data_IF_539383639138
#
_entry.id   IF_539383639138
#
_cell.length_a   1.000
_cell.length_b   1.000
_cell.length_c   1.000
_cell.angle_alpha   90.00
_cell.angle_beta   90.00
_cell.angle_gamma   90.00
#
_symmetry.space_group_name_H-M   'P 1'
#
loop_
_entity.id
_entity.type
_entity.pdbx_description
1 polymer ?
2 non-polymer ?
3 non-polymer ?
4 water ?
#
# COMPACT_ATOMS: atom_id res chain seq x y z
N UNK A 5 16.65 14.26 -3.75
CA UNK A 5 15.49 13.98 -4.59
C UNK A 5 15.25 12.45 -4.69
N UNK A 6 14.14 11.99 -4.08
CA UNK A 6 13.64 10.61 -4.14
C UNK A 6 12.99 10.36 -5.53
N UNK A 7 13.09 9.16 -6.09
CA UNK A 7 12.49 8.81 -7.39
C UNK A 7 10.95 8.83 -7.35
N UNK A 8 10.33 9.45 -8.37
CA UNK A 8 8.88 9.45 -8.51
C UNK A 8 8.32 8.09 -8.90
N UNK A 9 7.01 7.90 -8.75
CA UNK A 9 6.36 6.65 -9.15
C UNK A 9 5.43 6.89 -10.34
N UNK A 10 5.33 5.90 -11.22
CA UNK A 10 4.37 5.91 -12.33
C UNK A 10 3.13 5.21 -11.82
N UNK A 11 2.00 5.93 -11.77
CA UNK A 11 0.72 5.41 -11.27
C UNK A 11 -0.19 5.24 -12.47
N UNK A 12 -0.61 4.00 -12.73
CA UNK A 12 -1.41 3.70 -13.90
C UNK A 12 -2.81 3.27 -13.43
N UNK A 13 -3.82 4.05 -13.82
CA UNK A 13 -5.18 3.68 -13.47
C UNK A 13 -5.86 3.12 -14.70
N UNK A 14 -6.33 1.88 -14.58
CA UNK A 14 -7.09 1.29 -15.68
C UNK A 14 -8.34 0.63 -15.11
N UNK A 15 -9.03 -0.16 -15.92
CA UNK A 15 -10.31 -0.77 -15.56
C UNK A 15 -11.25 -0.73 -16.75
N UNK A 16 -12.37 -1.49 -16.73
CA UNK A 16 -13.24 -1.54 -17.94
C UNK A 16 -13.89 -0.21 -18.32
N UNK A 17 -14.20 -0.08 -19.59
CA UNK A 17 -14.88 1.08 -20.17
C UNK A 17 -16.22 1.30 -19.43
N UNK A 18 -16.49 2.54 -19.03
CA UNK A 18 -17.69 2.86 -18.27
C UNK A 18 -17.54 2.76 -16.75
N UNK A 19 -16.36 2.32 -16.24
CA UNK A 19 -16.17 2.17 -14.78
C UNK A 19 -16.02 3.57 -14.08
N UNK A 20 -15.65 4.60 -14.84
CA UNK A 20 -15.48 5.94 -14.30
C UNK A 20 -14.04 6.35 -14.14
N UNK A 21 -13.13 5.79 -14.95
CA UNK A 21 -11.70 6.14 -14.89
C UNK A 21 -11.47 7.65 -15.07
N UNK A 22 -12.11 8.24 -16.09
CA UNK A 22 -11.98 9.67 -16.39
C UNK A 22 -12.42 10.55 -15.23
N UNK A 23 -13.59 10.24 -14.66
CA UNK A 23 -14.17 10.97 -13.54
C UNK A 23 -13.26 10.84 -12.30
N UNK A 24 -12.74 9.64 -12.03
CA UNK A 24 -11.84 9.41 -10.88
C UNK A 24 -10.51 10.17 -11.09
N UNK A 25 -9.95 10.12 -12.30
CA UNK A 25 -8.72 10.83 -12.63
C UNK A 25 -8.90 12.35 -12.42
N UNK A 26 -10.01 12.95 -12.93
CA UNK A 26 -10.31 14.39 -12.74
C UNK A 26 -10.37 14.73 -11.24
N UNK A 27 -11.06 13.91 -10.45
CA UNK A 27 -11.22 14.14 -8.99
C UNK A 27 -9.86 14.00 -8.27
N UNK A 28 -9.02 13.06 -8.70
CA UNK A 28 -7.67 12.88 -8.14
C UNK A 28 -6.86 14.18 -8.36
N UNK A 29 -6.92 14.76 -9.57
CA UNK A 29 -6.20 16.01 -9.87
C UNK A 29 -6.82 17.24 -9.19
N UNK A 30 -8.13 17.23 -8.89
CA UNK A 30 -8.79 18.34 -8.19
C UNK A 30 -8.44 18.33 -6.70
N UNK A 31 -8.16 17.13 -6.12
CA UNK A 31 -7.86 16.96 -4.70
C UNK A 31 -6.66 17.85 -4.30
N UNK A 32 -6.82 18.76 -3.30
CA UNK A 32 -5.71 19.64 -2.92
C UNK A 32 -4.49 18.92 -2.31
N UNK A 33 -4.62 17.64 -1.94
CA UNK A 33 -3.51 16.89 -1.33
C UNK A 33 -2.60 16.16 -2.32
N UNK A 34 -3.02 16.03 -3.59
CA UNK A 34 -2.23 15.30 -4.56
C UNK A 34 -1.24 16.20 -5.26
N UNK A 35 -0.12 15.63 -5.71
CA UNK A 35 0.90 16.41 -6.42
C UNK A 35 1.41 15.64 -7.66
N UNK A 36 0.48 15.03 -8.40
CA UNK A 36 0.84 14.29 -9.61
C UNK A 36 1.02 15.22 -10.76
N UNK A 37 1.85 14.82 -11.71
CA UNK A 37 1.93 15.41 -13.03
C UNK A 37 1.16 14.48 -13.97
N UNK A 38 0.38 15.02 -14.90
CA UNK A 38 -0.32 14.26 -15.94
C UNK A 38 0.71 13.75 -16.92
N UNK A 39 0.52 12.56 -17.47
CA UNK A 39 1.42 12.05 -18.49
C UNK A 39 1.11 12.78 -19.81
N UNK A 40 2.09 13.41 -20.43
CA UNK A 40 1.94 14.14 -21.69
C UNK A 40 2.23 13.16 -22.82
N UNK A 41 1.32 13.07 -23.79
CA UNK A 41 1.52 12.13 -24.90
C UNK A 41 2.29 12.76 -26.05
N UNK A 42 2.99 11.91 -26.78
CA UNK A 42 3.66 12.29 -28.02
C UNK A 42 2.68 12.02 -29.14
N UNK A 43 2.66 12.89 -30.15
CA UNK A 43 1.79 12.71 -31.31
C UNK A 43 2.50 13.19 -32.57
N UNK A 44 2.07 12.64 -33.71
CA UNK A 44 2.62 13.04 -35.00
C UNK A 44 1.67 14.01 -35.71
N UNK A 45 0.48 14.24 -35.14
CA UNK A 45 -0.44 15.21 -35.73
C UNK A 45 0.07 16.63 -35.40
N UNK A 46 -0.34 17.63 -36.18
CA UNK A 46 0.11 19.01 -35.97
C UNK A 46 -0.70 19.70 -34.86
N UNK A 47 -0.17 20.76 -34.20
CA UNK A 47 -0.95 21.40 -33.12
C UNK A 47 -2.23 22.09 -33.59
N UNK A 48 -3.25 22.07 -32.71
CA UNK A 48 -4.51 22.74 -32.95
C UNK A 48 -4.41 24.12 -32.30
N UNK A 49 -5.49 24.90 -32.37
CA UNK A 49 -5.56 26.23 -31.77
C UNK A 49 -5.38 26.16 -30.26
N UNK A 50 -4.43 26.94 -29.76
CA UNK A 50 -4.10 27.02 -28.34
C UNK A 50 -3.23 25.92 -27.79
N UNK A 51 -2.75 24.99 -28.65
CA UNK A 51 -1.90 23.89 -28.21
C UNK A 51 -0.43 24.27 -28.26
N UNK A 52 0.32 23.85 -27.23
CA UNK A 52 1.75 24.11 -27.06
C UNK A 52 2.52 22.83 -26.91
N UNK A 53 3.68 22.73 -27.58
CA UNK A 53 4.57 21.58 -27.48
C UNK A 53 5.14 21.55 -26.07
N UNK A 54 5.22 20.37 -25.48
CA UNK A 54 5.74 20.19 -24.13
C UNK A 54 4.73 20.46 -23.04
N UNK A 55 3.52 20.92 -23.43
CA UNK A 55 2.46 21.25 -22.50
C UNK A 55 1.26 20.34 -22.78
N UNK A 56 0.67 20.47 -23.97
CA UNK A 56 -0.49 19.69 -24.37
C UNK A 56 -0.07 18.33 -24.93
N UNK A 57 0.98 18.33 -25.78
CA UNK A 57 1.55 17.16 -26.44
C UNK A 57 3.02 17.40 -26.72
N UNK A 58 3.76 16.33 -27.04
CA UNK A 58 5.10 16.40 -27.59
C UNK A 58 4.87 16.22 -29.07
N UNK A 59 4.90 17.32 -29.84
CA UNK A 59 4.65 17.28 -31.28
C UNK A 59 5.91 16.83 -32.01
N UNK A 60 5.85 15.68 -32.66
CA UNK A 60 7.02 15.15 -33.36
C UNK A 60 6.65 14.63 -34.75
N UNK A 61 7.64 14.39 -35.59
CA UNK A 61 7.38 13.81 -36.90
C UNK A 61 7.15 12.30 -36.78
N UNK A 62 6.61 11.67 -37.87
CA UNK A 62 6.43 10.23 -37.96
C UNK A 62 7.78 9.51 -37.81
N UNK A 63 8.83 10.04 -38.46
CA UNK A 63 10.17 9.46 -38.42
C UNK A 63 10.70 9.37 -36.99
N UNK A 64 10.54 10.45 -36.19
CA UNK A 64 11.00 10.47 -34.79
C UNK A 64 10.18 9.47 -33.98
N UNK A 65 8.86 9.45 -34.19
CA UNK A 65 7.98 8.55 -33.46
C UNK A 65 8.33 7.09 -33.73
N UNK A 66 8.50 6.72 -35.02
CA UNK A 66 8.83 5.33 -35.42
C UNK A 66 10.19 4.92 -34.89
N UNK A 67 11.14 5.88 -34.85
CA UNK A 67 12.47 5.62 -34.29
C UNK A 67 12.35 5.35 -32.78
N UNK A 68 11.46 6.07 -32.08
CA UNK A 68 11.21 5.84 -30.66
C UNK A 68 10.61 4.45 -30.45
N UNK A 69 9.67 4.01 -31.34
CA UNK A 69 9.05 2.68 -31.25
C UNK A 69 10.17 1.61 -31.41
N UNK A 70 10.96 1.71 -32.49
CA UNK A 70 12.05 0.80 -32.86
C UNK A 70 13.10 0.66 -31.73
N UNK A 71 13.43 1.77 -31.05
CA UNK A 71 14.43 1.80 -29.98
C UNK A 71 13.88 1.39 -28.59
N UNK A 72 12.63 0.95 -28.51
CA UNK A 72 12.02 0.55 -27.24
C UNK A 72 11.81 1.72 -26.29
N UNK A 73 11.55 2.92 -26.84
CA UNK A 73 11.38 4.16 -26.07
C UNK A 73 9.92 4.57 -25.95
N UNK A 74 9.01 3.68 -26.34
CA UNK A 74 7.60 3.96 -26.30
C UNK A 74 6.92 3.01 -25.32
N UNK A 75 6.34 3.55 -24.23
CA UNK A 75 5.66 2.73 -23.24
C UNK A 75 4.39 2.09 -23.83
N UNK A 76 3.63 2.88 -24.57
CA UNK A 76 2.42 2.42 -25.27
C UNK A 76 2.24 3.31 -26.47
N UNK A 77 1.61 2.81 -27.52
CA UNK A 77 1.34 3.64 -28.68
C UNK A 77 0.25 3.01 -29.51
N UNK A 78 -0.33 3.83 -30.39
CA UNK A 78 -1.32 3.42 -31.36
C UNK A 78 -1.39 4.44 -32.46
N UNK A 79 -1.88 4.02 -33.62
CA UNK A 79 -2.08 4.88 -34.76
C UNK A 79 -3.59 5.04 -34.90
N UNK A 80 -4.06 6.31 -34.72
CA UNK A 80 -5.47 6.72 -34.74
C UNK A 80 -5.68 7.68 -35.92
N UNK A 81 -6.17 7.14 -37.08
CA UNK A 81 -6.47 7.82 -38.35
C UNK A 81 -5.16 8.35 -39.05
N UNK A 82 -4.09 7.54 -39.11
CA UNK A 82 -2.80 7.95 -39.71
C UNK A 82 -1.91 8.79 -38.79
N UNK A 83 -2.41 9.09 -37.58
CA UNK A 83 -1.67 9.86 -36.59
C UNK A 83 -1.27 8.97 -35.43
N UNK A 84 0.01 9.01 -35.06
CA UNK A 84 0.48 8.25 -33.92
C UNK A 84 0.24 9.04 -32.66
N UNK A 85 -0.06 8.32 -31.59
CA UNK A 85 -0.28 8.82 -30.22
C UNK A 85 0.38 7.82 -29.32
N UNK A 86 1.18 8.29 -28.37
CA UNK A 86 1.82 7.37 -27.46
C UNK A 86 2.43 8.02 -26.24
N UNK A 87 2.84 7.20 -25.26
CA UNK A 87 3.45 7.64 -24.00
C UNK A 87 4.96 7.41 -24.13
N UNK A 88 5.78 8.48 -24.27
CA UNK A 88 7.21 8.30 -24.51
C UNK A 88 8.01 7.96 -23.25
N UNK A 89 8.89 6.93 -23.30
CA UNK A 89 9.71 6.53 -22.14
C UNK A 89 10.60 7.68 -21.63
N UNK A 90 11.30 8.37 -22.54
CA UNK A 90 12.27 9.42 -22.20
C UNK A 90 11.69 10.51 -21.28
N UNK A 91 10.51 11.08 -21.60
CA UNK A 91 9.89 12.14 -20.80
C UNK A 91 9.30 11.60 -19.52
N UNK A 92 8.77 10.35 -19.51
CA UNK A 92 8.28 9.78 -18.25
C UNK A 92 9.50 9.59 -17.32
N UNK A 93 10.57 8.96 -17.82
CA UNK A 93 11.79 8.70 -17.03
C UNK A 93 12.38 10.01 -16.44
N UNK A 94 12.46 11.08 -17.25
CA UNK A 94 13.01 12.37 -16.81
C UNK A 94 12.24 12.89 -15.57
N UNK A 95 10.89 12.87 -15.62
CA UNK A 95 10.04 13.31 -14.51
C UNK A 95 10.17 12.40 -13.30
N UNK A 96 10.26 11.07 -13.50
CA UNK A 96 10.39 10.14 -12.36
C UNK A 96 11.73 10.34 -11.67
N UNK A 97 12.82 10.48 -12.46
CA UNK A 97 14.17 10.70 -11.94
C UNK A 97 14.27 12.03 -11.19
N UNK A 98 13.43 13.02 -11.55
CA UNK A 98 13.39 14.34 -10.91
C UNK A 98 12.47 14.34 -9.65
N UNK A 99 11.94 13.16 -9.30
CA UNK A 99 11.12 12.97 -8.11
C UNK A 99 9.64 13.28 -8.21
N UNK A 100 9.12 13.38 -9.43
CA UNK A 100 7.70 13.69 -9.64
C UNK A 100 6.92 12.40 -9.89
N UNK A 101 5.78 12.23 -9.19
CA UNK A 101 4.88 11.11 -9.46
C UNK A 101 4.06 11.45 -10.72
N UNK A 102 3.89 10.48 -11.60
CA UNK A 102 3.12 10.65 -12.82
C UNK A 102 1.86 9.81 -12.69
N UNK A 103 0.71 10.41 -13.03
CA UNK A 103 -0.56 9.70 -12.99
C UNK A 103 -1.04 9.54 -14.42
N UNK A 104 -1.30 8.30 -14.83
CA UNK A 104 -1.77 8.01 -16.19
C UNK A 104 -3.04 7.14 -16.10
N UNK A 105 -4.08 7.60 -16.75
CA UNK A 105 -5.35 6.91 -16.89
C UNK A 105 -5.40 6.34 -18.30
N UNK A 106 -5.66 5.04 -18.43
CA UNK A 106 -5.64 4.42 -19.75
C UNK A 106 -6.59 3.22 -19.87
N UNK A 107 -7.02 2.92 -21.09
CA UNK A 107 -7.89 1.77 -21.40
C UNK A 107 -7.15 0.45 -21.07
N UNK A 108 -7.88 -0.69 -20.86
CA UNK A 108 -7.23 -1.95 -20.45
C UNK A 108 -6.21 -2.45 -21.45
N UNK A 109 -6.45 -2.28 -22.78
CA UNK A 109 -5.48 -2.75 -23.79
C UNK A 109 -4.19 -1.88 -23.79
N UNK A 110 -4.33 -0.59 -23.51
CA UNK A 110 -3.18 0.30 -23.39
C UNK A 110 -2.37 0.00 -22.14
N UNK A 111 -3.05 -0.32 -21.03
CA UNK A 111 -2.42 -0.64 -19.73
C UNK A 111 -1.52 -1.86 -19.81
N UNK A 112 -1.91 -2.87 -20.59
CA UNK A 112 -1.07 -4.06 -20.74
C UNK A 112 0.22 -3.72 -21.51
N UNK A 113 0.18 -2.75 -22.45
CA UNK A 113 1.41 -2.32 -23.17
C UNK A 113 2.36 -1.66 -22.13
N UNK A 114 1.81 -0.74 -21.30
CA UNK A 114 2.57 0.00 -20.27
C UNK A 114 3.15 -0.99 -19.24
N UNK A 115 2.35 -2.02 -18.83
CA UNK A 115 2.79 -3.02 -17.85
C UNK A 115 3.99 -3.79 -18.35
N UNK A 116 3.96 -4.19 -19.63
CA UNK A 116 5.07 -4.93 -20.25
C UNK A 116 6.31 -4.04 -20.37
N UNK A 117 6.14 -2.75 -20.73
CA UNK A 117 7.25 -1.82 -20.90
C UNK A 117 7.78 -1.24 -19.55
N UNK A 118 6.92 -1.05 -18.55
CA UNK A 118 7.30 -0.48 -17.24
C UNK A 118 6.72 -1.32 -16.09
N UNK A 119 7.26 -2.52 -15.79
CA UNK A 119 6.70 -3.31 -14.67
C UNK A 119 6.86 -2.64 -13.29
N UNK A 120 7.74 -1.61 -13.16
CA UNK A 120 7.97 -0.84 -11.90
C UNK A 120 6.77 0.12 -11.60
N UNK A 121 5.88 0.34 -12.58
CA UNK A 121 4.71 1.19 -12.36
C UNK A 121 3.77 0.58 -11.32
N UNK A 122 2.90 1.39 -10.73
CA UNK A 122 1.89 0.96 -9.77
C UNK A 122 0.58 0.91 -10.55
N UNK A 123 0.09 -0.32 -10.79
CA UNK A 123 -1.06 -0.59 -11.61
C UNK A 123 -2.30 -0.78 -10.76
N UNK A 124 -3.28 0.14 -10.94
CA UNK A 124 -4.52 0.13 -10.14
C UNK A 124 -5.70 -0.21 -11.04
N UNK A 125 -6.41 -1.27 -10.70
CA UNK A 125 -7.57 -1.68 -11.48
C UNK A 125 -8.83 -1.09 -10.86
N UNK A 126 -9.46 -0.14 -11.55
CA UNK A 126 -10.71 0.47 -11.05
C UNK A 126 -11.84 -0.50 -11.37
N UNK A 127 -12.51 -0.96 -10.33
CA UNK A 127 -13.49 -2.06 -10.36
C UNK A 127 -14.96 -1.61 -10.32
N UNK A 128 -15.84 -2.18 -11.20
CA UNK A 128 -17.27 -1.86 -11.11
C UNK A 128 -17.86 -2.29 -9.76
N UNK A 129 -18.76 -1.49 -9.14
CA UNK A 129 -19.35 -1.94 -7.87
C UNK A 129 -20.27 -3.16 -7.99
N UNK A 130 -20.73 -3.51 -9.20
CA UNK A 130 -21.62 -4.67 -9.45
C UNK A 130 -20.89 -6.03 -9.32
N UNK A 131 -19.54 -6.04 -9.44
CA UNK A 131 -18.72 -7.24 -9.37
C UNK A 131 -18.94 -7.99 -8.04
N UNK A 132 -18.93 -7.28 -6.89
CA UNK A 132 -19.19 -7.90 -5.58
C UNK A 132 -20.67 -8.28 -5.39
N UNK A 133 -21.57 -7.55 -6.08
CA UNK A 133 -23.02 -7.76 -5.99
C UNK A 133 -23.53 -8.68 -7.11
N UNK A 134 -22.62 -9.48 -7.72
CA UNK A 134 -22.98 -10.41 -8.81
C UNK A 134 -23.98 -11.49 -8.37
N UNK A 135 -23.71 -12.18 -7.24
CA UNK A 135 -24.57 -13.26 -6.71
C UNK A 135 -25.96 -12.73 -6.33
N UNK A 136 -26.05 -11.49 -5.82
CA UNK A 136 -27.32 -10.85 -5.46
C UNK A 136 -28.04 -10.33 -6.73
N UNK A 137 -28.36 -11.26 -7.66
CA UNK A 137 -29.03 -10.99 -8.94
C UNK A 137 -29.91 -12.19 -9.33
N UNK A 145 -30.63 -20.34 -17.16
CA UNK A 145 -29.86 -19.09 -17.11
C UNK A 145 -30.02 -18.28 -18.39
N UNK A 146 -30.28 -16.97 -18.23
CA UNK A 146 -30.38 -16.00 -19.32
C UNK A 146 -29.03 -15.84 -19.99
N UNK A 147 -29.01 -15.46 -21.27
CA UNK A 147 -27.74 -15.22 -21.96
C UNK A 147 -27.05 -13.99 -21.38
N UNK A 148 -27.84 -13.03 -20.81
CA UNK A 148 -27.34 -11.81 -20.16
C UNK A 148 -26.68 -12.18 -18.81
N UNK A 149 -27.28 -13.11 -18.01
CA UNK A 149 -26.75 -13.57 -16.71
C UNK A 149 -25.44 -14.32 -16.96
N UNK A 150 -25.42 -15.18 -18.00
CA UNK A 150 -24.26 -15.92 -18.47
C UNK A 150 -23.13 -14.96 -18.91
N UNK A 151 -23.49 -13.84 -19.59
CA UNK A 151 -22.56 -12.81 -20.04
C UNK A 151 -21.99 -12.04 -18.84
N UNK A 152 -22.85 -11.68 -17.86
CA UNK A 152 -22.45 -10.95 -16.65
C UNK A 152 -21.45 -11.77 -15.81
N UNK A 153 -21.69 -13.09 -15.69
CA UNK A 153 -20.80 -14.00 -14.97
C UNK A 153 -19.47 -14.16 -15.71
N UNK A 154 -19.52 -14.22 -17.06
CA UNK A 154 -18.33 -14.33 -17.90
C UNK A 154 -17.49 -13.06 -17.79
N UNK A 155 -18.14 -11.88 -17.77
CA UNK A 155 -17.48 -10.57 -17.64
C UNK A 155 -16.73 -10.54 -16.29
N UNK A 156 -17.43 -10.94 -15.22
CA UNK A 156 -16.90 -10.99 -13.86
C UNK A 156 -15.64 -11.86 -13.79
N UNK A 157 -15.69 -13.07 -14.37
CA UNK A 157 -14.57 -14.00 -14.37
C UNK A 157 -13.36 -13.39 -15.09
N UNK A 158 -13.57 -12.72 -16.24
CA UNK A 158 -12.49 -12.11 -17.01
C UNK A 158 -11.92 -10.88 -16.31
N UNK A 159 -12.76 -10.10 -15.61
CA UNK A 159 -12.25 -8.96 -14.84
C UNK A 159 -11.32 -9.46 -13.71
N UNK A 160 -11.71 -10.55 -13.03
CA UNK A 160 -10.94 -11.14 -11.92
C UNK A 160 -9.61 -11.70 -12.46
N UNK A 161 -9.63 -12.34 -13.64
CA UNK A 161 -8.45 -12.86 -14.31
C UNK A 161 -7.51 -11.68 -14.70
N UNK A 162 -8.07 -10.61 -15.31
CA UNK A 162 -7.28 -9.44 -15.70
C UNK A 162 -6.60 -8.77 -14.49
N UNK A 163 -7.22 -8.92 -13.33
CA UNK A 163 -6.85 -8.20 -12.14
C UNK A 163 -5.51 -8.72 -11.60
N UNK A 164 -5.20 -9.95 -11.96
CA UNK A 164 -3.97 -10.66 -11.50
C UNK A 164 -2.69 -9.98 -12.04
N UNK A 165 -2.82 -9.20 -13.12
CA UNK A 165 -1.75 -8.43 -13.71
C UNK A 165 -1.57 -7.09 -13.02
N UNK A 166 -2.47 -6.74 -12.09
CA UNK A 166 -2.44 -5.44 -11.45
C UNK A 166 -1.91 -5.55 -10.02
N UNK A 167 -1.52 -4.42 -9.44
CA UNK A 167 -1.02 -4.41 -8.07
C UNK A 167 -2.16 -4.24 -7.07
N UNK A 168 -3.12 -3.36 -7.38
CA UNK A 168 -4.26 -3.03 -6.53
C UNK A 168 -5.55 -2.97 -7.31
N UNK A 169 -6.66 -3.25 -6.65
CA UNK A 169 -8.00 -3.13 -7.22
C UNK A 169 -8.83 -2.24 -6.30
N UNK A 170 -9.44 -1.18 -6.87
CA UNK A 170 -10.23 -0.18 -6.11
C UNK A 170 -11.63 -0.14 -6.69
N UNK A 171 -12.67 -0.27 -5.85
CA UNK A 171 -14.06 -0.23 -6.33
C UNK A 171 -14.48 1.23 -6.50
N UNK A 172 -15.10 1.55 -7.63
CA UNK A 172 -15.65 2.89 -7.80
C UNK A 172 -17.12 2.88 -7.35
N UNK A 173 -17.32 2.76 -6.04
CA UNK A 173 -18.64 2.79 -5.38
C UNK A 173 -19.10 4.28 -5.33
N UNK A 174 -18.20 5.15 -4.84
CA UNK A 174 -18.35 6.60 -4.76
C UNK A 174 -17.03 7.15 -5.24
N UNK A 175 -17.06 8.13 -6.15
CA UNK A 175 -15.82 8.72 -6.70
C UNK A 175 -14.89 9.18 -5.57
N UNK A 176 -15.43 9.92 -4.57
CA UNK A 176 -14.65 10.41 -3.42
C UNK A 176 -13.91 9.28 -2.70
N UNK A 177 -14.55 8.10 -2.56
CA UNK A 177 -13.96 6.93 -1.88
C UNK A 177 -12.83 6.34 -2.70
N UNK A 178 -13.00 6.23 -4.03
CA UNK A 178 -11.94 5.72 -4.91
C UNK A 178 -10.71 6.65 -4.86
N UNK A 179 -10.94 7.97 -4.83
CA UNK A 179 -9.87 8.98 -4.74
C UNK A 179 -9.09 8.77 -3.42
N UNK A 180 -9.82 8.58 -2.31
CA UNK A 180 -9.18 8.42 -0.99
C UNK A 180 -8.29 7.14 -0.95
N UNK A 181 -8.78 6.07 -1.55
CA UNK A 181 -8.04 4.81 -1.60
C UNK A 181 -6.80 4.93 -2.51
N UNK A 182 -6.94 5.63 -3.63
CA UNK A 182 -5.83 5.86 -4.57
C UNK A 182 -4.74 6.69 -3.89
N UNK A 183 -5.13 7.77 -3.15
CA UNK A 183 -4.14 8.58 -2.41
C UNK A 183 -3.42 7.73 -1.39
N UNK A 184 -4.17 6.86 -0.70
CA UNK A 184 -3.64 5.93 0.29
C UNK A 184 -2.64 4.95 -0.31
N UNK A 185 -2.94 4.42 -1.51
CA UNK A 185 -2.05 3.50 -2.21
C UNK A 185 -0.71 4.19 -2.51
N UNK A 186 -0.76 5.41 -3.11
CA UNK A 186 0.45 6.13 -3.52
C UNK A 186 1.27 6.50 -2.27
N UNK A 187 0.62 6.96 -1.19
CA UNK A 187 1.36 7.30 0.04
C UNK A 187 2.03 6.07 0.62
N UNK A 188 1.30 4.93 0.66
CA UNK A 188 1.83 3.67 1.21
C UNK A 188 3.07 3.23 0.39
N UNK A 189 2.99 3.28 -0.94
CA UNK A 189 4.13 2.88 -1.78
C UNK A 189 5.37 3.74 -1.45
N UNK A 190 5.19 5.03 -1.12
CA UNK A 190 6.33 5.88 -0.76
C UNK A 190 6.87 5.55 0.67
N UNK A 191 6.10 4.82 1.49
CA UNK A 191 6.55 4.46 2.84
C UNK A 191 7.27 3.09 2.90
N UNK A 192 7.36 2.37 1.77
CA UNK A 192 8.07 1.09 1.73
C UNK A 192 9.52 1.32 2.13
N UNK A 193 10.06 0.45 2.99
CA UNK A 193 11.41 0.67 3.55
C UNK A 193 12.48 0.77 2.50
N UNK A 194 12.35 0.05 1.37
CA UNK A 194 13.38 0.15 0.32
C UNK A 194 13.55 1.61 -0.13
N UNK A 195 12.42 2.33 -0.29
CA UNK A 195 12.39 3.73 -0.73
C UNK A 195 12.82 4.66 0.40
N UNK A 196 12.34 4.41 1.62
CA UNK A 196 12.66 5.23 2.81
C UNK A 196 14.17 5.13 3.12
N UNK A 197 14.73 3.91 3.09
CA UNK A 197 16.16 3.70 3.36
C UNK A 197 16.99 4.50 2.34
N UNK A 198 16.58 4.46 1.06
CA UNK A 198 17.28 5.17 0.00
C UNK A 198 17.39 6.67 0.33
N UNK A 199 16.28 7.30 0.79
CA UNK A 199 16.24 8.71 1.21
C UNK A 199 17.22 8.99 2.35
N UNK A 200 17.19 8.17 3.41
CA UNK A 200 18.06 8.32 4.57
C UNK A 200 19.55 8.11 4.25
N UNK A 201 19.87 7.15 3.36
CA UNK A 201 21.26 6.88 2.97
C UNK A 201 21.86 8.01 2.12
N UNK A 202 21.05 8.59 1.19
CA UNK A 202 21.45 9.70 0.33
C UNK A 202 21.71 10.97 1.16
N UNK A 203 21.01 11.10 2.31
CA UNK A 203 21.18 12.18 3.28
C UNK A 203 22.58 12.06 3.94
N UNK A 204 23.03 10.81 4.21
CA UNK A 204 24.34 10.52 4.81
C UNK A 204 25.41 10.35 3.74
N UNK B 7 -9.66 -13.45 5.51
CA UNK B 7 -8.69 -13.54 6.61
C UNK B 7 -8.18 -12.16 7.04
N UNK B 8 -8.10 -11.93 8.34
CA UNK B 8 -7.56 -10.71 8.91
C UNK B 8 -6.07 -10.56 8.67
N UNK B 9 -5.57 -9.33 8.79
CA UNK B 9 -4.15 -9.02 8.60
C UNK B 9 -3.43 -8.86 9.95
N UNK B 10 -2.17 -9.33 10.05
CA UNK B 10 -1.39 -9.12 11.27
C UNK B 10 -0.53 -7.88 11.05
N UNK B 11 -0.77 -6.82 11.83
CA UNK B 11 -0.07 -5.54 11.74
C UNK B 11 0.85 -5.43 12.94
N UNK B 12 2.14 -5.33 12.69
CA UNK B 12 3.12 -5.28 13.75
C UNK B 12 3.80 -3.91 13.76
N UNK B 13 3.60 -3.14 14.84
CA UNK B 13 4.24 -1.84 14.96
C UNK B 13 5.41 -1.97 15.89
N UNK B 14 6.59 -1.63 15.39
CA UNK B 14 7.78 -1.68 16.20
C UNK B 14 8.60 -0.40 15.94
N UNK B 15 9.83 -0.38 16.43
CA UNK B 15 10.69 0.78 16.35
C UNK B 15 11.45 0.92 17.66
N UNK B 16 12.49 1.79 17.73
CA UNK B 16 13.31 1.85 18.94
C UNK B 16 12.56 2.35 20.18
N UNK B 17 13.08 1.99 21.34
CA UNK B 17 12.58 2.40 22.64
C UNK B 17 12.58 3.92 22.73
N UNK B 18 11.46 4.51 23.16
CA UNK B 18 11.29 5.95 23.25
C UNK B 18 10.82 6.64 21.97
N UNK B 19 10.56 5.89 20.88
CA UNK B 19 10.10 6.49 19.61
C UNK B 19 8.64 6.96 19.69
N UNK B 20 7.87 6.41 20.62
CA UNK B 20 6.47 6.78 20.79
C UNK B 20 5.51 5.73 20.30
N UNK B 21 5.92 4.44 20.29
CA UNK B 21 5.06 3.33 19.84
C UNK B 21 3.75 3.30 20.63
N UNK B 22 3.85 3.39 21.97
CA UNK B 22 2.71 3.37 22.88
C UNK B 22 1.72 4.48 22.60
N UNK B 23 2.26 5.73 22.48
CA UNK B 23 1.52 6.96 22.15
C UNK B 23 0.79 6.81 20.80
N UNK B 24 1.48 6.32 19.76
CA UNK B 24 0.90 6.13 18.42
C UNK B 24 -0.18 5.02 18.45
N UNK B 25 0.09 3.90 19.13
CA UNK B 25 -0.87 2.81 19.26
C UNK B 25 -2.17 3.31 19.95
N UNK B 26 -2.05 4.08 21.06
CA UNK B 26 -3.21 4.65 21.76
C UNK B 26 -4.06 5.54 20.82
N UNK B 27 -3.38 6.41 20.04
CA UNK B 27 -4.05 7.31 19.09
C UNK B 27 -4.73 6.52 17.96
N UNK B 28 -4.10 5.43 17.50
CA UNK B 28 -4.65 4.54 16.47
C UNK B 28 -5.99 3.97 16.99
N UNK B 29 -6.02 3.53 18.26
CA UNK B 29 -7.24 2.96 18.85
C UNK B 29 -8.29 4.01 19.21
N UNK B 30 -7.90 5.28 19.43
CA UNK B 30 -8.84 6.38 19.67
C UNK B 30 -9.52 6.83 18.36
N UNK B 31 -8.84 6.65 17.20
CA UNK B 31 -9.35 7.03 15.89
C UNK B 31 -10.71 6.33 15.59
N UNK B 32 -11.79 7.10 15.31
CA UNK B 32 -13.10 6.47 15.06
C UNK B 32 -13.19 5.59 13.82
N UNK B 33 -12.20 5.66 12.92
CA UNK B 33 -12.24 4.86 11.70
C UNK B 33 -11.56 3.50 11.83
N UNK B 34 -10.82 3.31 12.91
CA UNK B 34 -10.07 2.07 13.09
C UNK B 34 -10.94 0.83 13.23
N UNK B 35 -10.59 -0.20 12.48
CA UNK B 35 -11.29 -1.48 12.54
C UNK B 35 -10.39 -2.49 13.23
N UNK B 36 -9.18 -2.06 13.57
CA UNK B 36 -8.20 -2.92 14.20
C UNK B 36 -8.58 -3.33 15.61
N UNK B 37 -8.22 -4.56 15.97
CA UNK B 37 -8.44 -5.07 17.30
C UNK B 37 -7.06 -5.16 17.93
N UNK B 38 -6.91 -4.58 19.11
CA UNK B 38 -5.62 -4.56 19.78
C UNK B 38 -5.23 -5.95 20.18
N UNK B 39 -3.97 -6.30 19.93
CA UNK B 39 -3.40 -7.56 20.42
C UNK B 39 -2.99 -7.32 21.84
N UNK B 40 -3.70 -7.92 22.78
CA UNK B 40 -3.40 -7.76 24.20
C UNK B 40 -2.27 -8.73 24.56
N UNK B 41 -1.22 -8.25 25.19
CA UNK B 41 -0.13 -9.13 25.63
C UNK B 41 -0.45 -9.81 26.95
N UNK B 42 0.16 -10.96 27.17
CA UNK B 42 0.09 -11.68 28.43
C UNK B 42 1.31 -11.24 29.24
N UNK B 43 1.15 -11.08 30.55
CA UNK B 43 2.26 -10.71 31.43
C UNK B 43 2.12 -11.41 32.77
N UNK B 44 3.25 -11.58 33.48
CA UNK B 44 3.26 -12.17 34.81
C UNK B 44 3.36 -11.09 35.89
N UNK B 45 3.57 -9.83 35.50
CA UNK B 45 3.59 -8.75 36.48
C UNK B 45 2.15 -8.48 36.93
N UNK B 46 1.97 -7.87 38.12
CA UNK B 46 0.63 -7.58 38.64
C UNK B 46 0.07 -6.29 38.02
N UNK B 47 -1.27 -6.09 38.00
CA UNK B 47 -1.81 -4.86 37.38
C UNK B 47 -1.41 -3.56 38.09
N UNK B 48 -1.12 -2.53 37.29
CA UNK B 48 -0.83 -1.15 37.71
C UNK B 48 -2.16 -0.38 37.83
N UNK B 49 -2.11 0.89 38.28
CA UNK B 49 -3.27 1.76 38.44
C UNK B 49 -4.06 1.87 37.14
N UNK B 50 -5.35 1.54 37.22
CA UNK B 50 -6.29 1.61 36.10
C UNK B 50 -6.23 0.48 35.09
N UNK B 51 -5.42 -0.56 35.36
CA UNK B 51 -5.30 -1.69 34.45
C UNK B 51 -6.31 -2.79 34.76
N UNK B 52 -6.85 -3.40 33.70
CA UNK B 52 -7.85 -4.46 33.77
C UNK B 52 -7.42 -5.67 32.99
N UNK B 53 -7.65 -6.88 33.54
CA UNK B 53 -7.34 -8.14 32.84
C UNK B 53 -8.26 -8.27 31.65
N UNK B 54 -7.72 -8.71 30.52
CA UNK B 54 -8.51 -8.89 29.30
C UNK B 54 -8.70 -7.61 28.52
N UNK B 55 -8.20 -6.48 29.05
CA UNK B 55 -8.31 -5.17 28.41
C UNK B 55 -6.90 -4.66 28.12
N UNK B 56 -6.13 -4.41 29.17
CA UNK B 56 -4.78 -3.87 29.06
C UNK B 56 -3.76 -4.99 28.85
N UNK B 57 -3.92 -6.09 29.59
CA UNK B 57 -3.08 -7.28 29.57
C UNK B 57 -3.87 -8.49 29.96
N UNK B 58 -3.34 -9.69 29.68
CA UNK B 58 -3.83 -10.95 30.20
C UNK B 58 -2.90 -11.22 31.39
N UNK B 59 -3.38 -10.95 32.62
CA UNK B 59 -2.57 -11.12 33.83
C UNK B 59 -2.56 -12.59 34.21
N UNK B 60 -1.38 -13.22 34.19
CA UNK B 60 -1.27 -14.64 34.51
C UNK B 60 -0.08 -14.90 35.43
N UNK B 61 -0.05 -16.07 36.06
CA UNK B 61 1.08 -16.41 36.91
C UNK B 61 2.30 -16.85 36.06
N UNK B 62 3.50 -16.90 36.68
CA UNK B 62 4.72 -17.40 36.05
C UNK B 62 4.52 -18.86 35.59
N UNK B 63 3.88 -19.69 36.43
CA UNK B 63 3.60 -21.11 36.16
C UNK B 63 2.82 -21.26 34.85
N UNK B 64 1.75 -20.46 34.67
CA UNK B 64 0.92 -20.51 33.46
C UNK B 64 1.75 -20.05 32.26
N UNK B 65 2.48 -18.96 32.42
CA UNK B 65 3.29 -18.41 31.33
C UNK B 65 4.37 -19.38 30.89
N UNK B 66 5.14 -19.93 31.86
CA UNK B 66 6.23 -20.86 31.54
C UNK B 66 5.69 -22.13 30.88
N UNK B 67 4.47 -22.58 31.28
CA UNK B 67 3.83 -23.74 30.68
C UNK B 67 3.41 -23.42 29.23
N UNK B 68 2.94 -22.18 28.96
CA UNK B 68 2.59 -21.74 27.60
C UNK B 68 3.84 -21.72 26.72
N UNK B 69 5.00 -21.26 27.26
CA UNK B 69 6.29 -21.27 26.54
C UNK B 69 6.65 -22.71 26.15
N UNK B 70 6.70 -23.61 27.16
CA UNK B 70 7.07 -25.02 27.01
C UNK B 70 6.18 -25.75 25.97
N UNK B 71 4.88 -25.43 25.93
CA UNK B 71 3.91 -26.07 25.03
C UNK B 71 3.85 -25.43 23.62
N UNK B 72 4.75 -24.48 23.32
CA UNK B 72 4.80 -23.81 22.02
C UNK B 72 3.57 -22.96 21.76
N UNK B 73 3.00 -22.36 22.83
CA UNK B 73 1.80 -21.55 22.75
C UNK B 73 2.08 -20.03 22.73
N UNK B 74 3.35 -19.62 22.59
CA UNK B 74 3.70 -18.20 22.53
C UNK B 74 4.18 -17.84 21.14
N UNK B 75 3.61 -16.79 20.57
CA UNK B 75 4.04 -16.30 19.26
C UNK B 75 5.39 -15.59 19.44
N UNK B 76 5.48 -14.81 20.52
CA UNK B 76 6.71 -14.15 20.93
C UNK B 76 6.68 -13.91 22.45
N UNK B 77 7.84 -13.86 23.09
CA UNK B 77 7.93 -13.56 24.52
C UNK B 77 9.32 -13.08 24.90
N UNK B 78 9.43 -12.46 26.07
CA UNK B 78 10.67 -12.00 26.67
C UNK B 78 10.47 -11.84 28.17
N UNK B 79 11.57 -11.93 28.92
CA UNK B 79 11.57 -11.72 30.35
C UNK B 79 12.35 -10.46 30.64
N UNK B 80 11.76 -9.55 31.41
CA UNK B 80 12.37 -8.29 31.79
C UNK B 80 12.35 -8.21 33.28
N UNK B 81 13.53 -8.35 33.86
CA UNK B 81 13.76 -8.25 35.32
C UNK B 81 12.68 -9.08 36.08
N UNK B 82 12.59 -10.34 35.69
CA UNK B 82 11.72 -11.29 36.37
C UNK B 82 10.28 -11.29 35.89
N UNK B 83 9.92 -10.35 35.00
CA UNK B 83 8.54 -10.31 34.50
C UNK B 83 8.48 -10.75 33.05
N UNK B 84 7.59 -11.70 32.76
CA UNK B 84 7.39 -12.17 31.39
C UNK B 84 6.36 -11.30 30.72
N UNK B 85 6.55 -11.09 29.43
CA UNK B 85 5.67 -10.35 28.50
C UNK B 85 5.63 -11.12 27.23
N UNK B 86 4.45 -11.35 26.69
CA UNK B 86 4.39 -12.08 25.42
C UNK B 86 3.05 -12.08 24.74
N UNK B 87 3.02 -12.58 23.51
CA UNK B 87 1.81 -12.69 22.71
C UNK B 87 1.40 -14.16 22.60
N UNK B 88 0.22 -14.52 23.10
CA UNK B 88 -0.27 -15.89 22.97
C UNK B 88 -0.60 -16.15 21.50
N UNK B 89 -0.13 -17.28 20.98
CA UNK B 89 -0.37 -17.64 19.58
C UNK B 89 -1.83 -17.89 19.19
N UNK B 90 -2.57 -18.57 20.05
CA UNK B 90 -3.95 -18.93 19.76
C UNK B 90 -4.89 -17.75 19.58
N UNK B 91 -4.75 -16.73 20.41
CA UNK B 91 -5.61 -15.56 20.30
C UNK B 91 -5.42 -14.85 18.96
N UNK B 92 -4.17 -14.81 18.50
CA UNK B 92 -3.83 -14.16 17.23
C UNK B 92 -4.45 -14.96 16.09
N UNK B 93 -4.09 -16.25 15.97
CA UNK B 93 -4.53 -17.17 14.92
C UNK B 93 -6.07 -17.24 14.78
N UNK B 94 -6.80 -17.22 15.91
CA UNK B 94 -8.26 -17.28 15.95
C UNK B 94 -8.89 -16.01 15.39
N UNK B 95 -8.39 -14.82 15.80
CA UNK B 95 -8.93 -13.54 15.32
C UNK B 95 -8.64 -13.33 13.83
N UNK B 96 -7.46 -13.78 13.34
CA UNK B 96 -7.08 -13.66 11.93
C UNK B 96 -7.99 -14.50 11.06
N UNK B 97 -8.26 -15.74 11.48
CA UNK B 97 -9.12 -16.69 10.77
C UNK B 97 -10.59 -16.23 10.78
N UNK B 98 -11.01 -15.47 11.82
CA UNK B 98 -12.37 -14.92 11.94
C UNK B 98 -12.52 -13.58 11.18
N UNK B 99 -11.48 -13.16 10.46
CA UNK B 99 -11.48 -11.95 9.64
C UNK B 99 -11.20 -10.63 10.34
N UNK B 100 -10.63 -10.67 11.54
CA UNK B 100 -10.32 -9.45 12.30
C UNK B 100 -8.84 -9.09 12.09
N UNK B 101 -8.56 -7.81 11.78
CA UNK B 101 -7.19 -7.32 11.69
C UNK B 101 -6.66 -7.14 13.12
N UNK B 102 -5.42 -7.58 13.35
CA UNK B 102 -4.79 -7.50 14.67
C UNK B 102 -3.63 -6.54 14.63
N UNK B 103 -3.64 -5.58 15.57
CA UNK B 103 -2.57 -4.59 15.71
C UNK B 103 -1.70 -4.99 16.91
N UNK B 104 -0.42 -5.24 16.64
CA UNK B 104 0.53 -5.65 17.67
C UNK B 104 1.63 -4.60 17.83
N UNK B 105 1.71 -3.92 19.01
CA UNK B 105 2.76 -2.93 19.29
C UNK B 105 3.79 -3.67 20.15
N UNK B 106 5.02 -3.87 19.63
CA UNK B 106 6.06 -4.62 20.38
C UNK B 106 7.46 -4.06 20.12
N UNK B 107 8.40 -4.37 21.04
CA UNK B 107 9.82 -3.98 21.02
C UNK B 107 10.48 -4.65 19.81
N UNK B 108 11.63 -4.13 19.36
CA UNK B 108 12.29 -4.62 18.15
C UNK B 108 12.67 -6.09 18.24
N UNK B 109 13.12 -6.57 19.41
CA UNK B 109 13.50 -7.98 19.57
C UNK B 109 12.25 -8.88 19.48
N UNK B 110 11.10 -8.44 19.98
CA UNK B 110 9.86 -9.20 19.87
C UNK B 110 9.37 -9.28 18.43
N UNK B 111 9.48 -8.17 17.68
CA UNK B 111 9.07 -8.07 16.27
C UNK B 111 9.82 -9.06 15.38
N UNK B 112 11.10 -9.26 15.63
CA UNK B 112 11.88 -10.21 14.82
C UNK B 112 11.46 -11.67 15.11
N UNK B 113 10.98 -11.98 16.33
CA UNK B 113 10.42 -13.32 16.65
C UNK B 113 9.14 -13.54 15.81
N UNK B 114 8.24 -12.53 15.81
CA UNK B 114 6.97 -12.56 15.08
C UNK B 114 7.26 -12.67 13.56
N UNK B 115 8.28 -11.93 13.04
CA UNK B 115 8.65 -11.94 11.60
C UNK B 115 9.08 -13.34 11.16
N UNK B 116 9.87 -14.01 11.99
CA UNK B 116 10.34 -15.38 11.72
C UNK B 116 9.15 -16.36 11.74
N UNK B 117 8.31 -16.27 12.76
CA UNK B 117 7.13 -17.13 12.86
C UNK B 117 6.05 -16.85 11.82
N UNK B 118 5.78 -15.57 11.59
CA UNK B 118 4.73 -15.15 10.67
C UNK B 118 5.16 -14.05 9.69
N UNK B 119 5.81 -14.44 8.62
CA UNK B 119 6.30 -13.49 7.62
C UNK B 119 5.15 -12.70 6.99
N UNK B 120 4.01 -13.37 6.79
CA UNK B 120 2.84 -12.76 6.14
C UNK B 120 2.36 -11.47 6.85
N UNK B 121 2.90 -11.19 8.04
CA UNK B 121 2.56 -9.99 8.79
C UNK B 121 3.06 -8.74 8.10
N UNK B 122 2.46 -7.59 8.45
CA UNK B 122 2.84 -6.28 7.92
C UNK B 122 3.62 -5.59 9.03
N UNK B 123 4.93 -5.44 8.79
CA UNK B 123 5.89 -4.92 9.76
C UNK B 123 6.16 -3.44 9.51
N UNK B 124 5.77 -2.60 10.49
CA UNK B 124 5.90 -1.14 10.36
C UNK B 124 6.91 -0.65 11.35
N UNK B 125 7.96 0.02 10.86
CA UNK B 125 9.01 0.55 11.70
C UNK B 125 8.72 2.01 12.02
N UNK B 126 8.37 2.30 13.26
CA UNK B 126 8.11 3.69 13.69
C UNK B 126 9.47 4.35 13.91
N UNK B 127 9.75 5.41 13.14
CA UNK B 127 11.04 6.07 13.02
C UNK B 127 11.16 7.38 13.82
N UNK B 128 12.28 7.60 14.56
CA UNK B 128 12.46 8.88 15.27
C UNK B 128 12.50 10.06 14.31
N UNK B 129 11.89 11.22 14.65
CA UNK B 129 11.95 12.37 13.74
C UNK B 129 13.38 12.94 13.58
N UNK B 130 14.27 12.72 14.58
CA UNK B 130 15.64 13.25 14.55
C UNK B 130 16.52 12.60 13.49
N UNK B 131 16.13 11.41 12.98
CA UNK B 131 16.88 10.66 11.97
C UNK B 131 17.10 11.50 10.69
N UNK B 132 16.04 12.19 10.19
CA UNK B 132 16.13 13.05 9.00
C UNK B 132 16.86 14.37 9.33
N UNK B 133 16.83 14.80 10.59
CA UNK B 133 17.45 16.05 11.05
C UNK B 133 18.84 15.77 11.65
N UNK B 150 28.73 11.20 18.32
CA UNK B 150 29.22 9.89 17.89
C UNK B 150 28.18 8.80 18.16
N UNK B 151 27.51 8.86 19.35
CA UNK B 151 26.47 7.92 19.77
C UNK B 151 25.21 8.08 18.92
N UNK B 152 24.80 9.36 18.67
CA UNK B 152 23.62 9.71 17.86
C UNK B 152 23.76 9.21 16.43
N UNK B 153 24.98 9.36 15.84
CA UNK B 153 25.28 8.90 14.49
C UNK B 153 25.27 7.38 14.42
N UNK B 154 25.81 6.72 15.47
CA UNK B 154 25.85 5.25 15.57
C UNK B 154 24.43 4.71 15.68
N UNK B 155 23.56 5.36 16.49
CA UNK B 155 22.16 4.98 16.69
C UNK B 155 21.43 5.05 15.32
N UNK B 156 21.61 6.17 14.61
CA UNK B 156 21.03 6.43 13.30
C UNK B 156 21.39 5.33 12.30
N UNK B 157 22.69 4.96 12.23
CA UNK B 157 23.17 3.91 11.33
C UNK B 157 22.51 2.56 11.63
N UNK B 158 22.41 2.21 12.92
CA UNK B 158 21.80 0.93 13.34
C UNK B 158 20.29 0.92 13.10
N UNK B 159 19.63 2.09 13.21
CA UNK B 159 18.18 2.20 12.98
C UNK B 159 17.88 2.02 11.50
N UNK B 160 18.75 2.54 10.62
CA UNK B 160 18.64 2.40 9.15
C UNK B 160 18.87 0.93 8.76
N UNK B 161 19.87 0.27 9.39
CA UNK B 161 20.17 -1.14 9.14
C UNK B 161 18.97 -2.02 9.55
N UNK B 162 18.40 -1.77 10.77
CA UNK B 162 17.23 -2.48 11.32
C UNK B 162 16.02 -2.41 10.39
N UNK B 163 15.76 -1.20 9.91
CA UNK B 163 14.64 -0.80 9.03
C UNK B 163 14.49 -1.72 7.81
N UNK B 164 15.62 -2.30 7.33
CA UNK B 164 15.64 -3.18 6.15
C UNK B 164 14.82 -4.46 6.36
N UNK B 165 14.59 -4.87 7.61
CA UNK B 165 13.80 -6.06 7.96
C UNK B 165 12.30 -5.77 8.04
N UNK B 166 11.89 -4.51 7.83
CA UNK B 166 10.49 -4.08 7.94
C UNK B 166 9.89 -3.79 6.55
N UNK B 167 8.58 -3.82 6.43
CA UNK B 167 7.88 -3.55 5.15
C UNK B 167 7.73 -2.06 4.90
N UNK B 168 7.42 -1.30 5.96
CA UNK B 168 7.20 0.14 5.90
C UNK B 168 7.89 0.84 7.04
N UNK B 169 8.25 2.11 6.83
CA UNK B 169 8.84 2.95 7.88
C UNK B 169 8.04 4.23 7.94
N UNK B 170 7.55 4.60 9.12
CA UNK B 170 6.69 5.77 9.36
C UNK B 170 7.37 6.65 10.39
N UNK B 171 7.57 7.94 10.08
CA UNK B 171 8.19 8.88 11.01
C UNK B 171 7.15 9.34 12.05
N UNK B 172 7.54 9.34 13.34
CA UNK B 172 6.68 9.89 14.38
C UNK B 172 7.01 11.40 14.52
N UNK B 173 6.67 12.21 13.48
CA UNK B 173 6.88 13.67 13.46
C UNK B 173 5.78 14.32 14.31
N UNK B 174 4.54 13.97 13.99
CA UNK B 174 3.27 14.41 14.58
C UNK B 174 2.46 13.12 14.71
N UNK B 175 1.99 12.80 15.92
CA UNK B 175 1.28 11.54 16.20
C UNK B 175 0.14 11.34 15.20
N UNK B 176 -0.72 12.38 14.98
CA UNK B 176 -1.85 12.30 14.03
C UNK B 176 -1.39 11.91 12.61
N UNK B 177 -0.20 12.37 12.17
CA UNK B 177 0.33 12.05 10.83
C UNK B 177 0.72 10.58 10.76
N UNK B 178 1.40 10.05 11.80
CA UNK B 178 1.78 8.63 11.88
C UNK B 178 0.54 7.72 11.85
N UNK B 179 -0.51 8.12 12.57
CA UNK B 179 -1.79 7.38 12.62
C UNK B 179 -2.40 7.29 11.21
N UNK B 180 -2.52 8.40 10.48
CA UNK B 180 -3.11 8.36 9.14
C UNK B 180 -2.28 7.50 8.18
N UNK B 181 -0.94 7.55 8.29
CA UNK B 181 -0.08 6.73 7.42
C UNK B 181 -0.27 5.24 7.74
N UNK B 182 -0.38 4.89 9.02
CA UNK B 182 -0.60 3.50 9.45
C UNK B 182 -1.95 3.01 8.94
N UNK B 183 -3.04 3.82 9.09
CA UNK B 183 -4.37 3.43 8.57
C UNK B 183 -4.31 3.23 7.05
N UNK B 184 -3.59 4.11 6.36
CA UNK B 184 -3.38 4.03 4.91
C UNK B 184 -2.65 2.77 4.51
N UNK B 185 -1.63 2.36 5.29
CA UNK B 185 -0.87 1.15 5.01
C UNK B 185 -1.80 -0.07 5.08
N UNK B 186 -2.59 -0.17 6.17
CA UNK B 186 -3.48 -1.32 6.38
C UNK B 186 -4.54 -1.38 5.27
N UNK B 187 -5.12 -0.24 4.90
CA UNK B 187 -6.14 -0.24 3.83
C UNK B 187 -5.51 -0.65 2.49
N UNK B 188 -4.31 -0.13 2.18
CA UNK B 188 -3.62 -0.45 0.93
C UNK B 188 -3.30 -1.95 0.87
N UNK B 189 -2.82 -2.54 1.96
CA UNK B 189 -2.53 -3.98 1.99
C UNK B 189 -3.79 -4.81 1.70
N UNK B 190 -4.97 -4.33 2.17
CA UNK B 190 -6.27 -4.98 1.91
C UNK B 190 -6.67 -4.87 0.41
N UNK B 191 -6.15 -3.88 -0.32
CA UNK B 191 -6.50 -3.64 -1.73
C UNK B 191 -5.57 -4.35 -2.72
N UNK B 192 -4.54 -5.07 -2.22
CA UNK B 192 -3.63 -5.84 -3.08
C UNK B 192 -4.46 -6.86 -3.86
N UNK B 193 -4.25 -6.97 -5.17
CA UNK B 193 -5.06 -7.84 -6.02
C UNK B 193 -5.01 -9.30 -5.57
N UNK B 194 -3.90 -9.78 -5.00
CA UNK B 194 -3.89 -11.19 -4.53
C UNK B 194 -5.02 -11.42 -3.50
N UNK B 195 -5.22 -10.46 -2.58
CA UNK B 195 -6.25 -10.55 -1.54
C UNK B 195 -7.64 -10.29 -2.12
N UNK B 196 -7.77 -9.29 -3.01
CA UNK B 196 -9.04 -8.92 -3.63
C UNK B 196 -9.54 -10.08 -4.50
N UNK B 197 -8.66 -10.68 -5.32
CA UNK B 197 -9.03 -11.82 -6.18
C UNK B 197 -9.55 -12.97 -5.34
N UNK B 198 -8.87 -13.26 -4.21
CA UNK B 198 -9.26 -14.35 -3.30
C UNK B 198 -10.72 -14.15 -2.83
N UNK B 199 -11.10 -12.91 -2.44
CA UNK B 199 -12.46 -12.56 -2.02
C UNK B 199 -13.48 -12.79 -3.13
N UNK B 200 -13.19 -12.27 -4.34
CA UNK B 200 -14.07 -12.41 -5.51
C UNK B 200 -14.23 -13.86 -5.97
N UNK B 201 -13.18 -14.66 -5.90
CA UNK B 201 -13.27 -16.05 -6.33
C UNK B 201 -14.17 -16.87 -5.41
N UNK B 202 -14.10 -16.58 -4.11
CA UNK B 202 -14.93 -17.27 -3.15
C UNK B 202 -16.39 -16.97 -3.48
N UNK B 203 -16.65 -15.71 -3.82
CA UNK B 203 -18.00 -15.28 -4.19
C UNK B 203 -18.44 -16.00 -5.46
N UNK B 204 -17.52 -16.15 -6.41
CA UNK B 204 -17.83 -16.80 -7.68
C UNK B 204 -18.26 -18.24 -7.44
N UNK B 205 -17.59 -18.91 -6.51
CA UNK B 205 -17.90 -20.29 -6.20
C UNK B 205 -16.64 -21.11 -5.96
X LIG C 1 -14.34 5.36 -18.20
X LIG C 1 -15.68 5.65 -17.66
X LIG C 1 -14.50 4.76 -19.57
X LIG C 1 -13.53 6.53 -18.20
X LIG C 1 -13.71 4.36 -17.35
X LIG D 1 -20.29 9.44 -7.20
X LIG D 1 -21.35 9.17 -6.17
X LIG D 1 -19.52 8.28 -7.40
X LIG D 1 -20.91 9.82 -8.47
X LIG D 1 -19.45 10.52 -6.73
X LIG E 1 -9.70 12.96 1.63
X LIG F 1 7.98 3.55 23.10
X LIG F 1 6.65 2.98 23.38
X LIG F 1 8.27 3.41 21.63
X LIG F 1 8.02 4.99 23.38
X LIG F 1 9.04 2.82 23.85
#
# INVERSE_FOLDING_TARGET
SNAXTERGLLIVLSGPSGVGKGTVREAVFKDPETSFDYSISMTTRLPREGEQDGVDYYFRSREVFEQAIKDGKMLEYAEYVGNYYGTPLEYVEEKLAAGVDIFLEIEVQGAMQVRKAMPEGIFIFLTPPDLSELKNRIIGRGTESMEVVEERMETAKKEIEMMASYDYAVVNDVVANAVQKIKGIVETEHLKTERVIHRYKKMLEGLQ
SNAXTERGLLIVLSGPSGVGKGTVREAVFKDPETSFDYSISMTTRLPREGEQDGVDYYFRSREVFEQAIKDGKMLEYAEYVGNYYGTPLEYVEEKLAAGVDIFLEIEVQGAMQVRKAMPEGIFIFLTPPDLSELKNRIIGRGTESXEVVEERMETAKKEIEMMASYDYAVVNDVVANAVQKIKGIVETEHLKTERVIHRYKKMLEGLQ
SO4 S O1 O2 O3 O4
SO4 S O1 O2 O3 O4
NA NA
SO4 S O1 O2 O3 O4
#
